data_IF_410430331823
#
_entry.id   IF_410430331823
#
_cell.length_a   1.000
_cell.length_b   1.000
_cell.length_c   1.000
_cell.angle_alpha   90.00
_cell.angle_beta   90.00
_cell.angle_gamma   90.00
#
_symmetry.space_group_name_H-M   'P 1'
#
loop_
_entity.id
_entity.type
_entity.pdbx_description
1 polymer ?
#
# COMPACT_ATOMS: atom_id res chain seq x y z
N UNK A 1 18.51 15.67 1.50
CA UNK A 1 18.39 14.81 0.28
C UNK A 1 17.32 15.12 -0.74
N UNK A 2 17.56 15.69 -2.18
CA UNK A 2 16.52 15.68 -3.08
C UNK A 2 15.53 14.46 -3.09
N UNK A 3 14.44 14.45 -3.61
CA UNK A 3 14.10 13.49 -4.34
C UNK A 3 14.10 12.85 -5.50
N UNK A 4 14.63 11.67 -5.81
CA UNK A 4 14.13 11.16 -7.15
C UNK A 4 14.49 9.69 -7.05
N UNK A 5 14.09 9.08 -8.30
CA UNK A 5 13.71 7.67 -8.82
C UNK A 5 14.90 7.44 -10.12
N UNK A 6 15.28 6.08 -9.24
CA UNK A 6 16.29 5.74 -10.38
C UNK A 6 16.06 4.16 -10.83
N UNK A 7 16.51 3.69 -11.59
CA UNK A 7 16.07 2.30 -11.88
C UNK A 7 17.54 1.87 -12.06
N UNK A 8 18.25 0.80 -11.30
CA UNK A 8 19.70 0.43 -11.08
C UNK A 8 19.64 -0.54 -12.16
N UNK A 9 18.52 -1.52 -12.55
CA UNK A 9 18.66 -2.79 -13.48
C UNK A 9 17.29 -3.22 -13.77
N UNK A 10 16.87 -3.71 -15.26
CA UNK A 10 15.89 -4.28 -15.43
C UNK A 10 15.58 -5.83 -15.45
N UNK A 11 15.04 -6.31 -14.94
CA UNK A 11 14.98 -7.75 -15.41
C UNK A 11 14.50 -8.23 -16.97
N UNK A 12 14.10 -9.69 -17.89
CA UNK A 12 13.68 -9.61 -18.94
C UNK A 12 12.49 -9.68 -18.61
N UNK A 13 11.80 -10.43 -17.61
CA UNK A 13 10.29 -10.24 -17.24
C UNK A 13 9.72 -8.46 -17.22
N UNK A 14 10.49 -7.42 -17.14
CA UNK A 14 9.83 -5.96 -17.81
C UNK A 14 10.42 -5.49 -15.60
N UNK A 15 10.29 -6.14 -14.53
CA UNK A 15 10.65 -6.61 -13.52
C UNK A 15 11.77 -4.87 -13.12
N UNK A 16 11.59 -4.16 -12.27
CA UNK A 16 12.95 -3.32 -11.77
C UNK A 16 13.31 -3.28 -10.39
N UNK A 17 14.72 -3.10 -10.67
CA UNK A 17 15.25 -2.65 -9.49
C UNK A 17 15.88 -1.02 -9.35
N UNK A 18 15.58 -0.61 -8.50
CA UNK A 18 15.99 0.83 -8.01
C UNK A 18 15.32 1.29 -7.07
N UNK A 19 15.69 2.81 -6.71
CA UNK A 19 15.86 3.15 -5.24
C UNK A 19 14.71 4.58 -6.34
N UNK A 20 14.30 4.91 -4.79
CA UNK A 20 13.61 5.82 -4.36
C UNK A 20 14.11 7.01 -3.52
N UNK A 21 14.85 7.79 -3.20
CA UNK A 21 15.30 8.86 -2.22
C UNK A 21 14.17 10.11 -2.40
N UNK A 22 14.00 10.49 -0.91
CA UNK A 22 13.70 11.16 -0.04
C UNK A 22 14.52 12.00 0.78
N UNK A 23 13.90 12.79 1.40
CA UNK A 23 14.78 13.73 2.25
C UNK A 23 14.71 13.40 3.18
N UNK A 24 14.13 11.99 3.66
CA UNK A 24 14.57 11.13 4.98
C UNK A 24 15.13 9.89 4.90
N UNK A 25 15.60 9.24 3.60
CA UNK A 25 16.60 8.21 3.15
C UNK A 25 15.95 8.16 1.53
N UNK A 26 16.67 6.45 1.72
CA UNK A 26 16.50 6.10 0.92
C UNK A 26 15.68 4.73 0.50
N UNK A 27 14.89 4.38 -0.37
CA UNK A 27 13.75 3.04 -0.09
C UNK A 27 14.19 1.90 -1.49
N UNK A 28 14.63 1.28 -1.07
CA UNK A 28 15.08 -0.33 -1.99
C UNK A 28 13.54 -0.27 -2.64
N UNK A 29 13.75 -0.55 -4.30
CA UNK A 29 12.01 -1.00 -4.84
C UNK A 29 13.01 -2.28 -5.92
N UNK A 30 11.91 -3.00 -5.88
CA UNK A 30 10.60 -3.05 -5.59
C UNK A 30 10.45 -3.30 -4.16
N UNK A 31 8.97 -2.51 -3.33
CA UNK A 31 9.01 -2.26 -2.16
C UNK A 31 7.51 -2.92 -1.53
N UNK A 32 7.22 -3.03 -0.26
CA UNK A 32 6.20 -3.16 0.40
C UNK A 32 5.86 -1.92 1.35
N UNK A 33 5.01 -1.65 1.58
CA UNK A 33 4.38 -0.29 2.43
C UNK A 33 3.42 -1.24 3.62
N UNK A 34 4.36 -1.50 4.99
CA UNK A 34 3.33 -1.51 6.30
C UNK A 34 2.12 -0.61 6.53
N UNK A 35 1.08 -1.19 6.27
CA UNK A 35 -0.02 -0.18 6.86
C UNK A 35 0.09 0.26 7.78
N UNK A 36 -0.13 1.30 8.24
CA UNK A 36 -0.31 2.32 9.83
C UNK A 36 -1.78 2.83 9.83
N UNK A 37 -2.77 2.60 9.70
CA UNK A 37 -3.86 3.37 9.59
C UNK A 37 -4.32 4.36 10.05
N UNK A 38 -3.46 4.71 11.47
CA UNK A 38 -4.24 5.77 12.29
C UNK A 38 -2.43 5.92 12.98
N UNK A 39 -1.62 6.33 12.37
CA UNK A 39 -0.45 6.70 12.63
C UNK A 39 0.38 5.85 13.36
N UNK A 40 -0.35 4.08 12.92
CA UNK A 40 0.20 3.20 13.76
C UNK A 40 0.01 2.18 13.04
N UNK A 41 1.43 0.94 12.41
CA UNK A 41 0.79 -0.72 12.32
C UNK A 41 0.69 -1.13 13.08
N UNK A 42 -0.84 -1.51 13.43
CA UNK A 42 -1.21 -2.41 14.57
C UNK A 42 -0.70 -3.89 14.72
N UNK A 43 -0.62 -3.50 16.25
CA UNK A 43 0.33 -4.60 16.94
C UNK A 43 2.01 -4.39 16.73
N UNK A 44 2.77 -3.24 16.37
CA UNK A 44 3.82 -3.26 16.27
C UNK A 44 4.17 -1.82 16.87
N UNK A 45 5.23 -1.45 17.00
CA UNK A 45 6.19 -0.37 17.59
C UNK A 45 7.18 -0.16 16.26
N UNK A 46 7.29 1.55 16.20
CA UNK A 46 8.05 1.86 15.63
C UNK A 46 9.71 1.07 15.21
N UNK A 47 10.40 0.89 16.42
CA UNK A 47 11.28 0.42 16.63
C UNK A 47 11.88 -1.11 16.42
N UNK A 48 10.30 -1.01 16.10
CA UNK A 48 10.16 -3.54 15.67
C UNK A 48 9.84 -2.87 14.05
N UNK A 49 9.12 -2.26 13.75
CA UNK A 49 9.18 -1.69 12.39
C UNK A 49 10.63 -1.49 11.67
N UNK A 50 11.77 -0.67 12.16
CA UNK A 50 12.84 -0.57 12.14
C UNK A 50 13.85 -1.42 11.87
N UNK A 51 13.56 -2.84 13.28
CA UNK A 51 14.25 -4.13 13.37
C UNK A 51 13.68 -4.95 12.08
N UNK A 52 12.58 -5.07 11.19
CA UNK A 52 12.05 -5.26 10.58
C UNK A 52 12.08 -5.09 8.80
N UNK A 53 13.38 -3.82 8.88
CA UNK A 53 14.28 -3.60 7.93
C UNK A 53 12.66 -2.44 7.09
N UNK A 54 11.79 -2.04 7.42
CA UNK A 54 10.62 -1.25 6.91
C UNK A 54 11.20 0.21 6.40
N UNK A 55 11.27 0.46 5.13
CA UNK A 55 11.74 1.87 4.69
C UNK A 55 10.88 2.61 5.15
N UNK A 56 9.80 2.63 4.36
CA UNK A 56 8.44 3.30 3.83
C UNK A 56 7.14 2.66 4.68
N UNK A 57 6.12 2.94 5.51
CA UNK A 57 4.96 3.27 5.65
C UNK A 57 3.74 3.72 4.65
N UNK A 58 2.93 3.35 4.88
CA UNK A 58 1.46 3.88 4.38
C UNK A 58 0.48 4.22 5.83
N UNK A 59 0.37 5.62 5.61
CA UNK A 59 -1.13 6.31 6.30
C UNK A 59 -2.43 6.46 5.83
N UNK A 60 -3.23 6.42 6.65
CA UNK A 60 -4.41 6.69 6.06
C UNK A 60 -5.03 8.12 5.63
N UNK A 61 -5.45 9.12 5.26
CA UNK A 61 -5.99 10.30 5.10
C UNK A 61 -7.06 10.58 6.15
N UNK A 62 -8.38 9.54 5.66
CA UNK A 62 -9.39 9.71 5.81
C UNK A 62 -9.06 9.63 7.56
N UNK A 63 -8.65 8.19 8.18
CA UNK A 63 -8.81 8.11 9.61
C UNK A 63 -7.82 9.33 10.59
N UNK A 64 -6.80 9.86 9.88
CA UNK A 64 -6.07 11.07 10.54
C UNK A 64 -6.94 12.08 10.50
N UNK A 65 -7.66 12.25 9.03
CA UNK A 65 -8.37 13.80 9.42
C UNK A 65 -9.47 13.65 10.67
N UNK A 66 -9.75 12.64 10.36
CA UNK A 66 -11.23 12.51 11.45
C UNK A 66 -10.64 12.48 12.86
N UNK A 67 -9.65 11.64 13.10
CA UNK A 67 -9.24 11.82 14.75
C UNK A 67 -7.35 11.03 14.85
N UNK A 68 -6.60 11.86 14.88
CA UNK A 68 -7.16 13.23 15.92
C UNK A 68 -7.22 14.88 15.18
N UNK A 69 -6.94 14.44 14.11
CA UNK A 69 -7.33 16.22 13.30
C UNK A 69 -5.75 16.41 12.67
N UNK A 70 -6.05 16.78 10.92
CA UNK A 70 -4.43 16.71 10.41
C UNK A 70 -4.12 18.40 11.01
N UNK A 71 -5.38 19.29 11.60
CA UNK A 71 -4.31 20.40 11.93
C UNK A 71 -3.16 20.48 13.53
N UNK A 72 -4.48 19.42 14.46
CA UNK A 72 -3.43 18.84 15.19
C UNK A 72 -1.89 18.28 15.20
N UNK A 73 -2.53 17.54 14.05
CA UNK A 73 -0.62 16.54 13.40
C UNK A 73 0.48 17.42 13.13
N UNK A 74 -0.24 18.54 12.56
CA UNK A 74 0.53 19.79 11.89
C UNK A 74 1.52 20.66 13.17
N UNK A 75 0.53 20.80 14.06
CA UNK A 75 0.66 21.81 15.22
C UNK A 75 1.90 21.06 15.78
N UNK A 76 1.97 19.35 16.12
CA UNK A 76 2.54 18.34 16.64
C UNK A 76 4.00 18.25 15.93
N UNK A 77 4.41 19.22 14.50
CA UNK A 77 5.23 18.84 13.67
C UNK A 77 5.44 17.87 12.87
N UNK A 78 4.31 17.45 12.24
CA UNK A 78 3.93 16.43 11.61
C UNK A 78 3.59 14.61 11.56
N UNK A 79 3.68 13.79 10.81
CA UNK A 79 3.24 12.47 11.45
C UNK A 79 4.64 11.89 11.47
N UNK A 80 5.72 12.52 10.89
CA UNK A 80 6.93 11.85 11.30
C UNK A 80 7.45 12.05 13.15
N UNK A 81 7.14 13.19 13.21
CA UNK A 81 7.52 13.68 14.75
C UNK A 81 6.42 13.07 15.68
N UNK A 82 5.20 13.09 15.36
CA UNK A 82 3.54 12.42 16.06
C UNK A 82 4.20 10.96 16.43
N UNK A 83 4.23 10.88 15.52
CA UNK A 83 4.36 8.85 16.26
C UNK A 83 5.67 8.67 15.98
N UNK A 84 7.23 9.38 15.82
CA UNK A 84 8.49 8.81 16.41
C UNK A 84 8.87 7.75 15.02
N UNK A 85 8.49 8.05 13.87
CA UNK A 85 8.79 7.22 12.44
C UNK A 85 9.78 8.09 12.10
N UNK A 86 11.15 7.57 11.63
CA UNK A 86 12.32 8.43 11.10
C UNK A 86 12.19 8.22 9.70
N UNK A 87 11.65 7.19 9.51
CA UNK A 87 11.84 6.91 7.50
C UNK A 87 10.69 7.55 7.05
N UNK A 88 10.80 7.06 5.57
CA UNK A 88 9.13 7.92 4.52
C UNK A 88 7.96 6.95 5.00
N UNK A 89 7.03 8.39 4.58
CA UNK A 89 5.61 8.03 4.72
C UNK A 89 4.90 8.28 3.54
N UNK A 90 4.23 7.44 2.99
CA UNK A 90 2.91 7.51 1.78
C UNK A 90 1.87 7.82 2.84
N UNK A 91 0.95 8.60 2.42
CA UNK A 91 -0.06 9.01 2.92
C UNK A 91 -1.06 9.04 1.69
N UNK A 92 -2.47 7.64 2.19
CA UNK A 92 -3.33 7.68 0.44
C UNK A 92 -4.71 8.82 0.57
N UNK A 93 -5.46 9.05 -0.19
CA UNK A 93 -6.11 10.44 -0.73
C UNK A 93 -7.06 10.32 0.40
N UNK A 94 -7.07 9.40 1.06
CA UNK A 94 -8.94 8.92 1.77
C UNK A 94 -10.13 8.97 1.02
N UNK A 95 -10.41 8.45 -0.14
CA UNK A 95 -11.26 8.37 -1.24
C UNK A 95 -11.71 7.16 -1.01
N UNK A 96 -10.35 5.92 -0.90
CA UNK A 96 -11.53 4.60 -0.55
C UNK A 96 -11.74 4.37 0.66
N UNK A 97 -12.11 4.63 1.73
CA UNK A 97 -12.11 4.77 3.18
C UNK A 97 -13.55 5.63 3.30
N UNK A 98 -13.96 6.78 2.46
CA UNK A 98 -14.93 7.50 2.13
C UNK A 98 -15.87 6.18 1.79
N UNK A 99 -15.08 5.93 0.21
CA UNK A 99 -16.37 4.55 -0.13
C UNK A 99 -16.48 3.45 1.03
N UNK A 100 -15.20 2.83 1.44
CA UNK A 100 -15.55 1.41 1.75
C UNK A 100 -16.32 1.39 3.59
N UNK A 101 -16.61 2.73 4.47
CA UNK A 101 -16.59 2.97 5.68
C UNK A 101 -18.32 3.96 5.77
N UNK A 102 -18.69 4.28 4.85
CA UNK A 102 -19.25 5.37 5.25
C UNK A 102 -20.56 5.40 4.11
N UNK A 103 -21.78 4.61 4.52
CA UNK A 103 -22.88 4.29 3.85
C UNK A 103 -23.70 5.37 3.41
N UNK A 104 -23.26 6.38 3.66
CA UNK A 104 -24.25 7.36 3.71
C UNK A 104 -22.98 8.71 2.96
N UNK A 105 -22.41 8.21 1.69
CA UNK A 105 -21.79 9.36 0.65
C UNK A 105 -22.53 10.05 -0.82
N UNK A 106 -22.62 11.17 -1.07
CA UNK A 106 -22.45 11.17 -2.59
C UNK A 106 -21.39 12.10 -2.70
N UNK A 107 -21.25 11.53 -4.28
CA UNK A 107 -19.94 11.71 -5.08
C UNK A 107 -20.61 12.96 -6.01
N UNK A 108 -19.97 14.33 -5.88
CA UNK A 108 -20.26 15.16 -6.62
C UNK A 108 -18.70 15.60 -7.92
N UNK A 109 -18.80 16.69 -8.63
CA UNK A 109 -18.01 17.17 -9.23
C UNK A 109 -16.88 18.11 -8.57
N UNK A 110 -17.62 18.64 -7.35
CA UNK A 110 -16.88 19.24 -6.39
C UNK A 110 -16.26 18.46 -5.22
N UNK A 111 -16.12 17.32 -4.69
CA UNK A 111 -15.38 16.48 -4.00
C UNK A 111 -16.71 15.28 -3.62
N UNK A 112 -16.22 14.96 -2.56
CA UNK A 112 -16.97 13.77 -1.73
C UNK A 112 -17.65 13.80 -0.39
N UNK A 113 -19.26 14.10 -0.44
CA UNK A 113 -19.68 14.53 0.69
C UNK A 113 -19.68 12.68 1.19
N UNK A 114 -19.98 13.13 2.58
CA UNK A 114 -20.00 11.76 3.59
C UNK A 114 -20.06 12.11 4.97
N UNK A 115 -20.21 11.30 5.68
CA UNK A 115 -20.80 11.57 6.86
C UNK A 115 -19.89 10.60 8.17
N UNK A 116 -19.34 11.29 9.32
CA UNK A 116 -18.22 10.37 9.92
C UNK A 116 -18.91 9.35 10.65
N UNK A 117 -18.00 7.96 10.48
CA UNK A 117 -18.15 6.52 10.98
C UNK A 117 -18.48 6.90 12.91
N UNK A 118 -17.49 8.11 13.30
CA UNK A 118 -17.21 8.27 14.68
C UNK A 118 -17.93 8.96 15.10
N UNK A 119 -18.55 10.08 14.17
CA UNK A 119 -19.46 11.01 14.93
C UNK A 119 -20.85 11.29 14.28
N UNK A 120 -21.16 10.86 13.01
CA UNK A 120 -21.60 11.33 12.29
C UNK A 120 -22.02 12.60 11.65
N UNK A 121 -21.11 13.50 11.99
CA UNK A 121 -20.14 15.10 11.38
C UNK A 121 -20.48 14.79 9.93
N UNK A 122 -21.05 15.89 9.51
CA UNK A 122 -20.94 15.83 7.72
C UNK A 122 -19.65 17.13 7.56
N UNK A 123 -19.14 16.15 6.27
CA UNK A 123 -17.53 16.26 5.81
C UNK A 123 -18.00 16.66 4.07
N UNK A 124 -16.90 17.81 3.49
CA UNK A 124 -16.54 17.34 2.13
C UNK A 124 -15.16 17.61 1.87
N UNK A 125 -14.70 16.71 1.47
CA UNK A 125 -13.37 16.16 0.74
C UNK A 125 -13.73 16.05 -0.20
N UNK A 126 -12.64 17.87 -0.83
CA UNK A 126 -12.68 18.50 -2.52
C UNK A 126 -10.94 17.70 -2.62
N UNK A 127 -10.77 17.51 -3.70
CA UNK A 127 -9.30 17.47 -4.04
C UNK A 127 -8.80 18.29 -3.47
N UNK A 128 -8.43 19.81 -3.26
CA UNK A 128 -7.78 20.47 -2.41
C UNK A 128 -7.49 20.39 -1.33
N UNK A 129 -8.65 20.04 -0.31
CA UNK A 129 -8.98 19.44 1.04
C UNK A 129 -8.10 18.32 1.12
N UNK A 130 -8.27 17.37 0.04
CA UNK A 130 -7.58 15.92 0.51
C UNK A 130 -5.85 16.50 0.42
N UNK A 131 -5.26 17.26 -0.47
CA UNK A 131 -3.91 17.97 -0.47
C UNK A 131 -3.36 18.46 0.64
N UNK A 132 -5.08 19.64 1.41
CA UNK A 132 -4.22 20.44 2.49
C UNK A 132 -4.23 19.04 3.89
N UNK A 133 -5.00 18.20 3.96
CA UNK A 133 -4.66 17.78 4.69
C UNK A 133 -3.48 16.87 4.58
N UNK A 134 -3.09 16.49 3.76
CA UNK A 134 -1.55 15.46 3.14
C UNK A 134 -0.39 16.24 3.49
N UNK A 135 -0.59 17.71 3.52
CA UNK A 135 0.20 18.53 3.28
C UNK A 135 0.39 18.80 4.73
N UNK A 136 -0.23 18.82 5.44
CA UNK A 136 -0.61 19.38 7.17
C UNK A 136 -0.16 18.23 8.10
N UNK A 137 -0.57 17.08 7.32
CA UNK A 137 0.18 15.69 7.89
C UNK A 137 1.77 15.27 8.07
N UNK A 138 2.15 16.19 6.55
CA UNK A 138 3.62 16.27 6.57
C UNK A 138 4.08 14.77 6.03
N UNK A 139 3.75 13.93 5.10
CA UNK A 139 4.12 13.08 4.39
C UNK A 139 4.94 12.98 3.33
N UNK A 140 5.86 11.92 3.15
CA UNK A 140 6.86 12.19 1.73
C UNK A 140 5.98 12.12 0.46
N UNK A 141 4.85 11.22 0.18
CA UNK A 141 4.11 11.19 -0.28
C UNK A 141 2.76 11.23 -0.26
N UNK A 142 2.29 12.04 -1.01
CA UNK A 142 0.61 11.68 -1.04
C UNK A 142 0.09 11.77 -2.21
N UNK A 143 -1.24 11.42 -2.22
CA UNK A 143 -2.00 10.58 -3.44
C UNK A 143 -3.06 11.87 -3.82
N UNK A 144 -3.73 11.96 -4.88
CA UNK A 144 -4.67 12.82 -5.64
C UNK A 144 -6.01 12.04 -5.02
N UNK A 145 -7.01 13.04 -4.78
CA UNK A 145 -8.45 12.49 -4.52
C UNK A 145 -8.76 11.38 -5.62
N UNK A 146 -9.43 10.77 -5.80
CA UNK A 146 -9.69 9.32 -6.50
C UNK A 146 -11.28 8.41 -6.08
N UNK A 147 -11.94 8.26 -7.47
CA UNK A 147 -13.01 7.84 -7.20
C UNK A 147 -12.83 6.14 -7.55
N UNK A 148 -12.81 5.58 -6.26
CA UNK A 148 -12.57 4.05 -6.69
C UNK A 148 -14.35 3.69 -6.96
N UNK A 149 -14.44 2.79 -7.79
CA UNK A 149 -15.80 2.00 -8.06
C UNK A 149 -15.69 0.47 -7.49
N UNK A 150 -16.87 0.00 -7.35
CA UNK A 150 -16.94 -1.33 -6.85
C UNK A 150 -16.53 -2.25 -8.62
N UNK A 151 -16.06 -3.43 -8.33
CA UNK A 151 -16.37 -4.59 -9.55
C UNK A 151 -17.20 -5.87 -9.67
N UNK A 152 -17.99 -6.33 -10.23
CA UNK A 152 -18.06 -5.86 -11.49
C UNK A 152 -18.54 -4.30 -12.01
N UNK A 153 -18.35 -3.33 -12.67
CA UNK A 153 -18.78 -1.98 -12.68
C UNK A 153 -19.15 -1.41 -14.46
N UNK A 154 -20.80 -0.82 -14.38
CA UNK A 154 -21.21 -1.13 -15.46
C UNK A 154 -20.09 -0.28 -16.36
N UNK A 155 -20.00 0.13 -17.68
CA UNK A 155 -19.13 0.79 -18.12
C UNK A 155 -19.09 2.61 -18.31
N UNK A 156 -20.46 3.07 -17.99
CA UNK A 156 -20.89 4.23 -17.55
C UNK A 156 -20.49 5.11 -16.71
N UNK A 157 -20.39 3.98 -15.53
CA UNK A 157 -19.59 4.89 -14.22
C UNK A 157 -18.81 4.32 -14.22
N UNK A 158 -17.91 3.29 -14.87
CA UNK A 158 -16.05 3.93 -14.80
C UNK A 158 -15.98 5.24 -15.80
N UNK A 159 -16.25 5.36 -16.68
CA UNK A 159 -16.08 6.25 -17.76
C UNK A 159 -16.60 7.54 -16.75
N UNK A 160 -17.49 7.87 -15.89
CA UNK A 160 -18.05 8.84 -15.22
C UNK A 160 -16.80 8.88 -14.08
N UNK A 161 -16.51 7.47 -13.40
CA UNK A 161 -15.65 7.72 -12.18
C UNK A 161 -14.01 8.04 -13.03
N UNK A 162 -13.73 7.35 -13.95
CA UNK A 162 -12.47 8.12 -14.67
C UNK A 162 -12.37 9.88 -15.22
N UNK A 163 -13.59 10.61 -15.35
CA UNK A 163 -13.36 11.77 -15.70
C UNK A 163 -13.44 12.33 -14.60
N UNK A 164 -13.80 12.70 -13.70
CA UNK A 164 -13.94 12.80 -12.20
C UNK A 164 -12.62 12.83 -11.63
N UNK A 165 -12.28 11.40 -11.69
CA UNK A 165 -10.54 11.01 -10.88
C UNK A 165 -9.69 11.94 -11.61
N UNK A 166 -9.48 12.32 -13.62
CA UNK A 166 -8.65 13.04 -13.96
C UNK A 166 -8.75 14.67 -13.65
N UNK A 167 -10.19 15.12 -13.06
CA UNK A 167 -10.30 16.50 -13.12
C UNK A 167 -10.23 16.92 -11.66
N UNK A 168 -10.24 15.64 -10.76
CA UNK A 168 -9.80 15.70 -8.88
C UNK A 168 -8.49 16.03 -9.04
N UNK A 169 -7.92 15.35 -9.81
CA UNK A 169 -6.09 15.19 -9.75
C UNK A 169 -5.57 16.49 -10.34
N UNK A 170 -6.17 17.16 -11.18
CA UNK A 170 -5.73 18.26 -11.95
C UNK A 170 -5.94 19.62 -10.96
N UNK A 171 -6.84 19.46 -10.40
CA UNK A 171 -7.31 20.68 -9.06
C UNK A 171 -6.19 20.17 -8.40
N UNK A 172 -6.31 18.87 -7.65
CA UNK A 172 -5.40 18.75 -6.62
C UNK A 172 -3.68 19.30 -6.91
N UNK A 173 -3.25 18.93 -8.05
CA UNK A 173 -2.53 19.20 -8.74
C UNK A 173 -2.32 20.73 -8.66
N UNK A 174 -2.75 21.76 -9.35
CA UNK A 174 -2.44 22.80 -9.29
C UNK A 174 -2.79 23.74 -7.67
N UNK A 175 -3.05 23.18 -6.43
CA UNK A 175 -3.51 23.23 -5.44
C UNK A 175 -2.12 23.09 -4.73
N UNK A 176 -1.77 21.85 -4.90
CA UNK A 176 -0.23 21.27 -4.51
C UNK A 176 0.84 21.88 -5.19
N UNK A 177 1.01 22.58 -6.26
CA UNK A 177 1.94 23.91 -6.59
C UNK A 177 1.58 25.07 -6.19
N UNK A 178 0.61 25.37 -6.48
CA UNK A 178 0.96 26.96 -5.33
C UNK A 178 0.80 26.83 -3.92
N UNK A 179 1.08 25.86 -2.95
CA UNK A 179 0.95 25.92 -2.11
C UNK A 179 2.86 25.61 -1.95
N UNK A 180 3.37 24.87 -3.11
CA UNK A 180 4.80 25.03 -3.11
C UNK A 180 5.63 25.99 -3.25
N UNK A 181 4.88 27.02 -4.06
CA UNK A 181 5.29 28.12 -4.44
C UNK A 181 5.15 29.40 -3.75
N UNK A 182 3.93 29.32 -2.59
CA UNK A 182 3.52 30.11 -1.81
C UNK A 182 4.90 29.90 -0.61
N UNK A 183 4.80 28.52 -0.11
CA UNK A 183 6.10 27.83 1.13
C UNK A 183 7.52 27.98 0.97
N UNK A 184 8.13 28.12 -0.50
CA UNK A 184 9.07 28.27 -0.98
C UNK A 184 10.01 26.78 -1.19
N UNK A 185 9.29 25.61 -1.49
CA UNK A 185 9.47 24.25 -1.65
C UNK A 185 8.73 23.36 -1.15
N UNK A 186 7.91 22.43 -1.39
CA UNK A 186 7.42 21.72 -0.48
C UNK A 186 8.67 19.77 -0.46
N UNK A 187 8.56 19.64 0.71
CA UNK A 187 9.19 18.38 0.93
C UNK A 187 8.70 17.45 0.20
N UNK A 188 7.88 17.38 -0.59
CA UNK A 188 6.41 16.30 -0.40
C UNK A 188 6.45 15.83 -2.18
N UNK A 189 6.30 14.71 -2.34
CA UNK A 189 5.59 14.64 -3.91
C UNK A 189 4.41 14.21 -3.89
N UNK A 190 3.84 14.55 -5.15
CA UNK A 190 2.36 14.17 -5.30
C UNK A 190 2.12 13.02 -6.86
N UNK A 191 1.50 11.92 -6.21
CA UNK A 191 1.17 10.80 -7.03
C UNK A 191 -0.41 11.16 -7.74
N UNK A 192 -0.35 10.79 -8.68
CA UNK A 192 -1.04 11.00 -9.99
C UNK A 192 -2.02 9.21 -9.51
N UNK A 193 -3.31 8.99 -9.57
CA UNK A 193 -3.95 7.58 -10.09
C UNK A 193 -4.80 7.49 -10.96
N UNK A 194 -4.58 6.37 -11.27
CA UNK A 194 -5.15 6.02 -13.18
C UNK A 194 -5.99 5.25 -12.22
N UNK A 195 -7.44 5.23 -13.29
CA UNK A 195 -8.63 4.97 -12.66
C UNK A 195 -8.80 3.97 -13.95
N UNK A 196 -9.70 3.44 -14.18
CA UNK A 196 -10.66 2.59 -15.63
C UNK A 196 -11.38 1.44 -14.82
N UNK A 197 -11.64 0.86 -13.92
CA UNK A 197 -11.83 -0.66 -13.63
C UNK A 197 -11.53 -1.27 -13.89
N UNK A 198 -11.68 -2.45 -14.58
CA UNK A 198 -11.47 -3.89 -15.70
C UNK A 198 -11.61 -3.51 -17.01
N UNK A 199 -11.58 -2.10 -17.76
CA UNK A 199 -12.12 -1.59 -19.13
C UNK A 199 -10.70 -1.18 -19.22
N UNK A 200 -9.71 -1.83 -20.36
CA UNK A 200 -8.34 -1.53 -21.14
C UNK A 200 -8.44 -0.39 -21.41
N UNK A 201 -9.31 0.01 -21.87
CA UNK A 201 -9.16 1.13 -22.88
C UNK A 201 -9.43 2.12 -21.99
N UNK A 202 -10.07 2.43 -21.12
CA UNK A 202 -10.41 3.37 -20.10
C UNK A 202 -8.71 3.33 -19.26
N UNK A 203 -8.78 2.46 -18.88
CA UNK A 203 -7.15 2.18 -18.57
C UNK A 203 -5.98 3.18 -19.10
N UNK A 204 -5.71 2.76 -20.42
CA UNK A 204 -4.90 3.75 -21.22
C UNK A 204 -5.26 5.08 -21.22
N UNK A 205 -6.69 5.81 -21.43
CA UNK A 205 -7.73 6.86 -21.57
C UNK A 205 -7.04 7.87 -20.12
N UNK A 206 -7.61 7.17 -19.22
CA UNK A 206 -7.01 7.84 -17.70
C UNK A 206 -5.37 8.25 -17.57
N UNK A 207 -4.48 7.16 -18.11
CA UNK A 207 -3.08 7.00 -18.20
C UNK A 207 -2.49 8.17 -18.89
N UNK A 208 -3.09 8.89 -20.09
CA UNK A 208 -2.42 9.66 -20.98
C UNK A 208 -2.69 10.69 -20.05
N UNK A 209 -4.48 10.87 -20.44
CA UNK A 209 -4.68 12.19 -19.33
C UNK A 209 -3.41 12.98 -17.82
N UNK A 210 -3.65 11.54 -17.61
CA UNK A 210 -2.61 11.96 -16.08
C UNK A 210 -1.44 12.33 -16.61
N UNK A 211 -0.56 11.81 -17.28
CA UNK A 211 1.09 12.11 -18.16
C UNK A 211 0.89 13.69 -18.42
N UNK A 212 -0.21 13.94 -18.84
CA UNK A 212 -0.09 15.52 -19.60
C UNK A 212 -0.07 16.35 -17.80
N UNK A 213 -0.19 15.91 -16.71
CA UNK A 213 -0.35 17.05 -15.25
C UNK A 213 0.99 16.43 -14.77
N UNK A 214 2.13 16.01 -15.41
CA UNK A 214 3.58 15.48 -14.81
C UNK A 214 3.70 14.89 -13.27
N UNK A 215 2.57 14.09 -13.20
CA UNK A 215 3.62 13.68 -11.47
C UNK A 215 4.19 13.27 -10.92
N UNK A 216 5.31 13.54 -10.21
CA UNK A 216 6.77 12.57 -9.96
C UNK A 216 6.62 11.45 -10.16
N UNK A 217 5.21 10.74 -10.02
CA UNK A 217 5.32 9.34 -9.46
C UNK A 217 3.28 8.99 -9.59
N UNK A 218 3.35 7.42 -10.27
CA UNK A 218 1.70 6.91 -10.63
C UNK A 218 1.47 5.91 -10.02
N UNK A 219 0.08 6.15 -9.65
CA UNK A 219 -0.34 4.93 -8.54
C UNK A 219 -1.15 4.22 -9.99
N UNK A 220 -1.86 2.88 -9.78
CA UNK A 220 -2.86 2.13 -10.19
C UNK A 220 -3.65 1.77 -9.17
N UNK A 221 -4.58 2.97 -9.68
CA UNK A 221 -6.02 2.53 -8.50
C UNK A 221 -6.97 1.61 -8.63
N UNK A 222 -7.92 1.33 -8.01
CA UNK A 222 -8.93 0.60 -8.49
C UNK A 222 -9.32 -0.61 -8.87
N UNK A 223 -8.25 -1.47 -8.43
CA UNK A 223 -7.79 -2.79 -8.70
C UNK A 223 -7.97 -3.42 -6.93
N UNK A 224 -8.12 -5.18 -7.22
CA UNK A 224 -7.87 -5.71 -6.46
C UNK A 224 -9.46 -5.53 -5.08
N UNK A 225 -10.75 -4.96 -5.94
CA UNK A 225 -11.58 -4.26 -5.13
C UNK A 225 -12.97 -6.21 -5.82
N UNK A 226 -12.24 -6.91 -6.18
CA UNK A 226 -13.49 -7.92 -6.19
C UNK A 226 -13.08 -8.56 -7.35
N UNK A 227 -12.20 -8.35 -8.39
CA UNK A 227 -12.11 -8.88 -9.92
C UNK A 227 -11.20 -9.53 -9.50
N UNK A 228 -11.13 -11.03 -10.77
CA UNK A 228 -10.02 -12.03 -10.34
C UNK A 228 -8.17 -11.52 -10.23
N UNK A 229 -7.48 -11.93 -9.99
CA UNK A 229 -6.04 -11.54 -9.70
C UNK A 229 -5.16 -11.44 -11.31
N UNK A 230 -5.96 -12.40 -12.18
CA UNK A 230 -5.61 -12.49 -13.64
C UNK A 230 -5.98 -10.49 -14.38
N UNK A 231 -7.09 -10.85 -14.02
CA UNK A 231 -7.62 -9.17 -14.48
C UNK A 231 -7.03 -8.20 -13.51
N UNK A 232 -6.53 -8.32 -12.64
CA UNK A 232 -5.57 -7.16 -12.12
C UNK A 232 -4.53 -7.11 -12.91
N UNK A 233 -3.67 -8.01 -13.05
CA UNK A 233 -2.71 -8.26 -13.51
C UNK A 233 -2.68 -7.67 -15.27
N UNK A 234 -3.75 -8.12 -16.27
CA UNK A 234 -4.12 -7.25 -17.77
C UNK A 234 -4.01 -6.01 -17.57
N UNK A 235 -5.09 -5.51 -16.35
CA UNK A 235 -5.19 -4.34 -16.39
C UNK A 235 -3.64 -3.04 -15.60
N UNK A 236 -3.35 -3.88 -14.98
CA UNK A 236 -1.47 -2.96 -14.32
C UNK A 236 -0.63 -3.43 -15.57
N UNK A 237 -0.69 -4.10 -16.29
CA UNK A 237 -0.12 -4.20 -17.64
C UNK A 237 -0.25 -3.53 -18.45
N UNK A 238 -1.40 -3.12 -18.72
CA UNK A 238 -2.34 -1.95 -19.81
C UNK A 238 -1.54 -0.33 -19.58
N UNK A 239 -1.21 -0.24 -18.13
CA UNK A 239 -0.89 1.00 -17.13
C UNK A 239 0.66 1.03 -17.76
N UNK A 240 1.02 0.03 -16.70
CA UNK A 240 2.81 -0.09 -17.27
C UNK A 240 3.06 0.47 -18.40
N UNK A 241 2.47 -0.43 -19.31
CA UNK A 241 3.24 -0.43 -20.63
C UNK A 241 2.88 1.32 -21.15
N UNK A 242 2.06 2.32 -20.57
CA UNK A 242 2.29 3.79 -20.81
C UNK A 242 3.08 4.75 -19.93
N UNK A 243 3.29 4.16 -18.69
CA UNK A 243 3.55 5.00 -17.37
C UNK A 243 5.50 5.44 -17.97
N UNK A 244 6.02 6.33 -17.41
CA UNK A 244 7.40 6.27 -17.97
C UNK A 244 8.32 5.74 -16.98
N UNK A 245 9.27 5.17 -17.72
CA UNK A 245 10.51 4.78 -17.16
C UNK A 245 11.32 4.99 -15.97
N UNK A 246 11.17 6.17 -15.95
CA UNK A 246 12.39 7.23 -14.61
C UNK A 246 11.12 7.50 -13.75
N UNK A 247 9.96 7.28 -13.50
CA UNK A 247 8.96 7.34 -12.81
C UNK A 247 8.82 6.38 -11.94
N UNK A 248 8.10 6.48 -10.56
CA UNK A 248 7.64 5.46 -9.32
C UNK A 248 6.35 4.86 -9.80
N UNK A 249 6.45 3.42 -9.95
CA UNK A 249 4.66 2.99 -10.13
C UNK A 249 4.50 2.26 -8.70
N UNK A 250 2.96 2.28 -8.56
CA UNK A 250 2.32 1.75 -7.32
C UNK A 250 1.30 1.19 -8.10
N UNK A 251 0.96 -0.04 -7.23
CA UNK A 251 -0.10 -0.90 -7.11
C UNK A 251 -0.51 -0.91 -5.87
N UNK A 252 -2.01 0.16 -5.94
CA UNK A 252 -2.64 0.00 -4.31
C UNK A 252 -3.31 -1.19 -4.10
N UNK A 253 -3.34 -1.34 -2.57
CA UNK A 253 -3.65 -1.96 -2.31
C UNK A 253 -3.61 -4.03 -2.37
N UNK A 254 -2.68 -3.85 -2.83
CA UNK A 254 -2.05 -5.35 -3.11
C UNK A 254 -1.00 -6.15 -2.46
N UNK A 255 -1.03 -7.22 -2.44
CA UNK A 255 -1.33 -8.10 -2.66
C UNK A 255 -1.01 -9.57 -1.98
N UNK A 256 -1.77 -10.77 -1.69
CA UNK A 256 -1.24 -12.12 -1.56
C UNK A 256 0.23 -12.56 -1.77
N UNK A 257 1.06 -12.65 -0.77
CA UNK A 257 2.70 -12.88 -0.89
C UNK A 257 2.52 -13.69 -2.09
N UNK A 258 2.14 -14.80 -2.54
CA UNK A 258 2.53 -15.92 -3.99
C UNK A 258 2.05 -14.71 -4.88
N UNK A 259 1.72 -13.50 -5.48
CA UNK A 259 1.39 -12.91 -6.06
C UNK A 259 1.79 -11.41 -6.52
N UNK A 260 3.03 -11.61 -5.24
CA UNK A 260 3.96 -9.66 -5.84
C UNK A 260 4.93 -9.85 -6.64
N UNK A 261 5.43 -11.08 -6.43
CA UNK A 261 6.01 -10.97 -7.69
C UNK A 261 5.69 -11.04 -9.46
N UNK A 262 4.25 -11.36 -9.39
CA UNK A 262 3.63 -11.21 -10.37
C UNK A 262 3.54 -9.83 -10.87
N UNK A 263 3.08 -8.96 -9.86
CA UNK A 263 2.83 -7.67 -10.04
C UNK A 263 4.62 -6.43 -10.65
N UNK A 264 5.44 -6.85 -9.63
CA UNK A 264 6.79 -6.43 -9.82
C UNK A 264 6.79 -7.07 -11.21
N UNK A 265 6.73 -8.52 -11.91
CA UNK A 265 7.23 -8.01 -13.40
C UNK A 265 6.70 -8.04 -14.30
N UNK A 266 5.48 -6.89 -13.92
CA UNK A 266 4.78 -6.11 -14.31
C UNK A 266 5.28 -4.55 -14.73
N UNK A 267 6.49 -4.31 -13.70
CA UNK A 267 6.83 -3.45 -14.15
C UNK A 267 7.02 -2.46 -12.60
N UNK A 268 5.98 -2.59 -11.74
CA UNK A 268 5.36 -2.35 -10.57
C UNK A 268 6.51 -2.39 -9.14
N UNK A 269 6.85 -0.90 -8.62
CA UNK A 269 7.73 -0.49 -7.61
C UNK A 269 7.36 -0.62 -6.21
N UNK A 270 6.15 -0.29 -6.36
CA UNK A 270 5.32 0.01 -4.79
C UNK A 270 4.04 -0.79 -4.46
N UNK A 271 4.23 -1.23 -3.45
CA UNK A 271 2.77 -1.96 -3.28
C UNK A 271 2.68 -1.73 -1.51
N UNK A 272 1.17 -2.16 -1.30
CA UNK A 272 0.66 -1.90 0.14
C UNK A 272 -0.63 -2.88 -0.07
N UNK A 273 -0.65 -3.50 1.33
CA UNK A 273 -1.87 -3.96 1.70
C UNK A 273 -1.95 -3.99 2.88
N UNK A 274 -3.55 -4.78 3.64
CA UNK A 274 -3.54 -4.43 4.90
C UNK A 274 -3.24 -6.39 5.62
N UNK A 275 -2.95 -7.07 4.74
CA UNK A 275 -3.09 -8.35 4.85
C UNK A 275 -2.36 -8.50 5.92
N UNK A 276 -0.79 -8.28 5.85
CA UNK A 276 -0.05 -8.90 6.33
C UNK A 276 -0.52 -8.92 8.43
N UNK A 277 -1.05 -7.37 8.41
CA UNK A 277 -1.73 -6.82 9.76
C UNK A 277 -2.88 -7.44 10.35
N UNK A 278 -4.24 -7.81 8.80
CA UNK A 278 -5.17 -8.16 9.24
C UNK A 278 -5.05 -9.67 9.54
N UNK A 279 -4.87 -10.02 8.79
CA UNK A 279 -4.62 -11.74 8.54
C UNK A 279 -3.89 -12.04 10.09
N UNK A 280 -2.82 -11.62 10.41
CA UNK A 280 -2.19 -11.97 11.65
C UNK A 280 -3.45 -11.88 13.15
N UNK A 281 -3.95 -10.61 13.16
CA UNK A 281 -5.34 -10.66 14.30
C UNK A 281 -6.26 -11.54 13.85
N UNK A 282 -6.43 -12.35 13.17
CA UNK A 282 -7.07 -13.70 12.76
C UNK A 282 -6.57 -14.79 12.65
N UNK A 283 -5.61 -15.05 13.13
CA UNK A 283 -4.62 -16.07 13.52
C UNK A 283 -4.16 -16.53 12.45
N UNK A 284 -4.24 -16.00 11.19
CA UNK A 284 -3.84 -16.50 9.85
C UNK A 284 -1.90 -15.94 9.77
N UNK A 285 -1.32 -16.59 9.30
CA UNK A 285 0.20 -16.66 9.00
C UNK A 285 0.36 -16.91 7.53
N UNK A 286 1.49 -16.23 6.99
CA UNK A 286 2.39 -16.70 6.07
C UNK A 286 3.64 -17.44 6.41
N UNK A 287 3.95 -18.06 5.17
CA UNK A 287 5.06 -19.13 5.37
C UNK A 287 5.58 -18.99 4.19
N UNK A 288 6.60 -19.79 4.20
CA UNK A 288 7.49 -20.07 2.67
C UNK A 288 6.50 -21.21 1.52
N UNK A 289 5.85 -22.14 2.42
CA UNK A 289 4.81 -23.31 2.75
C UNK A 289 3.26 -22.64 2.26
N UNK A 290 3.02 -21.34 2.44
CA UNK A 290 1.68 -21.12 2.45
C UNK A 290 1.02 -20.73 3.89
N UNK A 291 -0.10 -20.62 3.96
CA UNK A 291 -0.92 -20.22 4.82
C UNK A 291 -1.62 -21.41 6.37
N UNK A 292 -0.94 -20.87 6.95
CA UNK A 292 -1.21 -21.33 8.56
C UNK A 292 -2.23 -20.71 9.35
N UNK A 293 -3.61 -21.67 9.49
CA UNK A 293 -4.56 -21.13 10.34
C UNK A 293 -4.04 -21.73 11.74
N UNK A 294 -3.51 -20.59 12.75
CA UNK A 294 -2.67 -21.64 14.00
C UNK A 294 -3.89 -21.97 14.65
N UNK A 295 -5.27 -21.35 14.49
CA UNK A 295 -6.02 -22.16 15.34
C UNK A 295 -6.54 -23.37 15.23
N UNK A 296 -6.10 -24.19 13.72
CA UNK A 296 -6.81 -25.36 14.08
C UNK A 296 -5.87 -26.48 14.87
N UNK A 297 -6.59 -27.40 15.20
CA UNK A 297 -6.31 -28.46 16.84
C UNK A 297 -5.04 -29.47 16.21
N UNK A 298 -4.19 -29.18 14.88
CA UNK A 298 -3.28 -30.09 14.25
C UNK A 298 -1.94 -29.53 14.82
N UNK A 299 -2.25 -28.31 15.74
CA UNK A 299 -1.14 -27.30 15.76
C UNK A 299 -0.96 -27.35 17.41
N UNK A 300 -2.22 -27.96 18.03
CA UNK A 300 -1.44 -28.28 19.58
C UNK A 300 -0.60 -28.58 20.28
N UNK A 301 -0.44 -29.89 19.53
CA UNK A 301 1.36 -30.33 20.13
C UNK A 301 2.48 -29.76 19.19
N UNK A 302 2.80 -29.16 18.36
CA UNK A 302 3.77 -28.41 17.08
C UNK A 302 4.44 -27.41 17.50
N UNK A 303 5.61 -28.46 17.34
CA UNK A 303 6.70 -27.81 18.57
C UNK A 303 7.86 -26.58 17.65
N UNK A 304 7.26 -26.97 16.37
CA UNK A 304 7.67 -26.37 15.06
C UNK A 304 7.64 -24.97 15.38
N UNK A 305 8.52 -23.73 14.52
CA UNK A 305 8.51 -22.26 14.41
C UNK A 305 7.08 -22.32 13.57
N UNK A 306 6.61 -21.14 13.47
CA UNK A 306 5.80 -20.51 12.24
C UNK A 306 6.25 -21.32 10.68
N UNK A 307 7.48 -20.95 10.96
CA UNK A 307 8.10 -21.25 9.22
C UNK A 307 9.41 -21.17 9.74
N UNK A 308 9.69 -22.76 9.85
CA UNK A 308 10.62 -23.48 9.68
C UNK A 308 12.26 -22.48 8.72
N UNK A 309 12.00 -22.15 7.52
CA UNK A 309 12.91 -21.03 7.29
C UNK A 309 12.55 -19.31 7.37
N UNK A 310 11.82 -19.11 8.07
CA UNK A 310 12.25 -17.77 8.59
C UNK A 310 12.73 -17.15 9.18
N UNK A 311 13.87 -15.96 9.47
CA UNK A 311 14.44 -15.84 10.59
C UNK A 311 13.95 -14.79 11.39
N UNK A 312 13.03 -14.39 11.45
CA UNK A 312 12.03 -13.69 12.47
C UNK A 312 12.43 -13.61 13.99
N UNK A 313 12.80 -12.83 14.89
CA UNK A 313 12.44 -13.21 16.48
C UNK A 313 11.84 -14.34 16.79
N UNK A 314 10.05 -14.41 16.18
CA UNK A 314 9.00 -14.58 16.65
C UNK A 314 9.51 -16.38 16.16
N UNK A 315 9.78 -16.56 14.74
CA UNK A 315 10.34 -17.94 14.89
C UNK A 315 11.34 -18.53 15.44
N UNK A 316 12.15 -17.88 15.81
CA UNK A 316 13.65 -18.36 16.30
C UNK A 316 13.03 -19.01 18.08
N UNK A 317 11.93 -18.12 18.38
CA UNK A 317 11.29 -18.40 19.92
C UNK A 317 10.52 -18.97 20.11
N UNK A 318 9.40 -19.18 19.36
CA UNK A 318 7.86 -19.69 19.45
C UNK A 318 7.69 -20.59 18.78
N UNK A 319 7.03 -21.64 18.99
CA UNK A 319 6.38 -22.76 18.59
C UNK A 319 4.96 -22.71 18.01
N UNK A 320 4.74 -23.25 17.34
CA UNK A 320 2.90 -22.90 16.73
C UNK A 320 2.37 -23.54 17.34
N UNK A 321 2.25 -24.10 18.39
CA UNK A 321 1.72 -24.70 19.50
C UNK A 321 1.43 -23.26 20.83
N UNK A 322 2.76 -22.99 21.27
CA UNK A 322 2.36 -21.75 22.26
C UNK A 322 1.36 -20.43 21.25
N UNK A 323 1.81 -20.12 20.30
CA UNK A 323 0.91 -19.78 19.36
C UNK A 323 -0.61 -19.58 19.73
N UNK A 324 -1.10 -21.29 19.07
CA UNK A 324 -1.88 -21.93 19.32
C UNK A 324 -2.77 -21.33 20.51
N UNK A 325 -2.06 -21.78 21.74
CA UNK A 325 -2.14 -21.25 23.17
C UNK A 325 -2.65 -20.09 23.44
N UNK A 326 -1.75 -18.79 22.98
CA UNK A 326 -2.27 -17.31 22.80
C UNK A 326 -3.49 -17.13 22.07
N UNK A 327 -3.65 -17.70 21.30
CA UNK A 327 -4.87 -17.33 20.27
C UNK A 327 -6.45 -17.95 21.28
N UNK A 328 -6.30 -19.28 21.75
CA UNK A 328 -7.22 -19.64 22.13
C UNK A 328 -7.40 -19.02 23.67
N UNK A 329 -6.74 -18.65 24.49
CA UNK A 329 -6.64 -17.86 25.60
C UNK A 329 -7.12 -16.44 25.54
N UNK A 330 -6.65 -15.60 24.09
CA UNK A 330 -7.14 -14.46 23.63
C UNK A 330 -6.44 -13.41 24.39
N UNK A 331 -5.12 -13.61 24.47
CA UNK A 331 -4.12 -12.96 24.20
C UNK A 331 -3.54 -12.51 23.62
N UNK A 332 -3.54 -10.73 24.13
CA UNK A 332 -2.91 -9.54 23.01
C UNK A 332 -1.57 -10.48 22.19
N UNK A 333 -0.45 -10.24 22.86
CA UNK A 333 0.94 -10.76 22.72
C UNK A 333 0.59 -11.74 21.37
N UNK A 334 -0.73 -12.80 21.00
CA UNK A 334 -0.97 -13.32 20.12
C UNK A 334 -1.09 -12.57 18.74
N UNK A 335 -1.38 -11.83 18.46
CA UNK A 335 -2.13 -10.88 17.62
C UNK A 335 -0.58 -10.19 17.21
N UNK A 336 0.19 -9.52 18.14
CA UNK A 336 1.48 -9.07 18.45
C UNK A 336 2.37 -9.77 17.68
N UNK A 337 2.89 -11.03 18.09
CA UNK A 337 4.24 -11.86 17.49
C UNK A 337 3.09 -12.14 16.04
N UNK A 338 1.99 -12.59 15.77
CA UNK A 338 1.49 -12.71 14.27
C UNK A 338 1.90 -11.69 13.43
N UNK A 339 1.72 -10.31 13.82
CA UNK A 339 2.12 -9.19 13.05
C UNK A 339 3.22 -9.40 12.78
N UNK A 340 4.21 -9.30 13.66
CA UNK A 340 5.64 -9.23 13.39
C UNK A 340 5.95 -10.54 12.33
N UNK A 341 5.70 -11.29 12.81
CA UNK A 341 6.11 -12.54 11.85
C UNK A 341 5.51 -12.12 10.82
N UNK A 342 4.04 -11.77 10.43
CA UNK A 342 3.64 -11.84 9.10
C UNK A 342 4.43 -10.22 8.05
N UNK A 343 4.18 -9.20 8.89
CA UNK A 343 5.25 -8.07 8.43
C UNK A 343 6.61 -8.64 8.26
N UNK A 344 7.26 -9.16 8.62
CA UNK A 344 8.94 -9.79 8.49
C UNK A 344 8.53 -10.52 7.46
N UNK A 345 7.59 -11.43 6.98
CA UNK A 345 7.42 -12.36 6.13
C UNK A 345 7.37 -11.39 4.59
N UNK A 346 6.59 -10.80 4.89
CA UNK A 346 6.19 -9.30 3.40
C UNK A 346 7.20 -8.61 3.01
N UNK A 347 8.16 -8.19 4.08
CA UNK A 347 9.38 -7.39 3.35
C UNK A 347 10.48 -8.61 3.68
N UNK A 348 10.56 -9.45 4.19
CA UNK A 348 11.65 -10.48 3.00
C UNK A 348 11.43 -11.31 1.92
N UNK A 349 10.26 -11.60 1.97
CA UNK A 349 9.99 -11.61 0.22
C UNK A 349 10.74 -10.48 -0.76
N UNK A 350 10.10 -9.55 -0.36
CA UNK A 350 10.56 -8.32 -1.49
C UNK A 350 12.20 -8.19 -1.54
N UNK A 351 12.21 -8.61 -0.24
CA UNK A 351 14.34 -8.82 -0.83
C UNK A 351 14.40 -9.38 -1.68
N UNK A 352 13.97 -11.05 -1.56
CA UNK A 352 14.39 -12.08 -2.40
C UNK A 352 13.78 -11.72 -3.95
N UNK A 353 12.56 -10.94 -4.05
CA UNK A 353 12.03 -10.31 -5.03
C UNK A 353 13.46 -9.32 -5.43
N UNK A 354 13.68 -8.20 -4.82
CA UNK A 354 14.94 -7.63 -5.43
C UNK A 354 15.87 -8.45 -5.60
N UNK A 355 16.19 -9.34 -5.24
CA UNK A 355 17.60 -10.69 -5.30
C UNK A 355 17.49 -11.01 -6.05
N UNK A 356 16.18 -11.48 -6.74
CA UNK A 356 16.00 -12.36 -7.90
C UNK A 356 15.65 -11.57 -9.28
N UNK A 357 15.63 -10.45 -8.95
CA UNK A 357 15.95 -9.29 -10.58
C UNK A 357 17.69 -8.84 -10.53
N UNK A 358 18.20 -8.95 -9.52
CA UNK A 358 19.70 -8.46 -9.82
C UNK A 358 20.33 -10.36 -10.20
N UNK A 359 19.66 -10.94 -10.04
CA UNK A 359 20.27 -12.25 -10.92
C UNK A 359 19.30 -12.64 -11.91
N UNK A 360 18.53 -11.93 -12.18
CA UNK A 360 17.88 -12.10 -13.36
C UNK A 360 16.70 -14.04 -13.39
N UNK A 361 16.22 -13.96 -12.23
CA UNK A 361 16.12 -15.08 -11.85
C UNK A 361 13.96 -14.90 -11.39
N UNK A 362 13.57 -13.76 -11.44
CA UNK A 362 12.22 -13.57 -10.80
C UNK A 362 11.72 -14.52 -11.68
N UNK A 363 11.12 -14.72 -12.88
CA UNK A 363 10.24 -15.76 -13.12
C UNK A 363 10.11 -16.86 -12.88
N UNK A 364 11.55 -17.28 -12.14
CA UNK A 364 11.64 -18.62 -12.03
C UNK A 364 11.09 -18.67 -10.54
N UNK A 365 11.75 -17.29 -9.33
CA UNK A 365 11.06 -16.64 -8.22
C UNK A 365 9.52 -17.18 -7.87
N UNK A 366 8.88 -16.25 -8.79
CA UNK A 366 7.47 -16.40 -8.85
C UNK A 366 7.17 -17.86 -9.01
N UNK A 367 7.09 -18.53 -10.39
CA UNK A 367 6.65 -19.92 -10.73
C UNK A 367 6.93 -20.74 -9.17
N UNK A 368 7.83 -20.31 -8.53
CA UNK A 368 8.36 -21.37 -6.80
C UNK A 368 7.42 -21.34 -5.99
N UNK A 369 7.46 -20.00 -6.20
CA UNK A 369 6.07 -18.99 -4.73
C UNK A 369 4.66 -19.90 -5.12
N UNK A 370 4.39 -20.05 -6.47
CA UNK A 370 2.91 -20.39 -6.67
C UNK A 370 2.62 -21.38 -6.54
N UNK A 371 3.71 -22.34 -7.18
CA UNK A 371 4.01 -24.23 -6.89
C UNK A 371 4.00 -24.32 -5.64
N UNK A 372 4.71 -23.86 -4.62
CA UNK A 372 4.63 -24.07 -3.03
C UNK A 372 3.37 -23.42 -2.22
N UNK A 373 3.13 -22.02 -2.52
CA UNK A 373 1.00 -22.06 -2.37
C UNK A 373 0.34 -23.26 -2.14
N UNK A 374 0.71 -23.55 -3.73
CA UNK A 374 -0.79 -24.73 -4.09
C UNK A 374 -0.64 -25.61 -3.55
N UNK A 375 0.56 -26.18 -3.19
CA UNK A 375 0.49 -27.73 -2.16
C UNK A 375 -0.25 -27.20 -1.01
N UNK A 376 0.03 -26.17 -0.42
CA UNK A 376 -0.06 -25.71 1.21
C UNK A 376 0.57 -25.90 2.14
N UNK A 377 0.84 -25.81 3.27
CA UNK A 377 1.83 -26.28 4.29
C UNK A 377 1.63 -27.58 5.04
N UNK A 378 2.80 -28.59 5.01
CA UNK A 378 2.80 -29.75 5.53
C UNK A 378 1.83 -30.01 6.92
#
# INVERSE_FOLDING_TARGET
MKFSFEVAKTDPSGARRGRLTTPLGAIQTPVFMPVGTQATVKGLTQEVLEELGAEIILANTYHLYLRPGHELVRKLGGLHRFMSWPHAILTDSGGYQVFSLSDLRKMTDEGVRFRSHLDGSEHLLTPEKAAEIQLALGSDIAMVLDECIETPAPRDKAEAALTRTTEWARRARIYFQECAQRNGNLSQWQFGIVQGATFADLRRESARQLLDLDFPGYAVGGLAVGEPHESTCEMAAEVTALLPKDRPRYLMGVGRPEQLADYVALGIDMMDCVLPTRAARHACLYTSEGRVLIKNARYAQDQRPIDPQCTCSVCRRYSRAYLRHLFAAGEITAAILATHHNVHFYLDIMRQIREAIEFGNLVNFSSDMHARYARGPA
#
